data_IF_581285316670
#
_entry.id   IF_581285316670
#
_cell.length_a   1.000
_cell.length_b   1.000
_cell.length_c   1.000
_cell.angle_alpha   90.00
_cell.angle_beta   90.00
_cell.angle_gamma   90.00
#
_symmetry.space_group_name_H-M   'P 1'
#
loop_
_entity.id
_entity.type
_entity.pdbx_description
1 polymer ?
#
# COMPACT_ATOMS: atom_id res chain seq x y z
N UNK A 1 -23.18 -11.06 5.54
CA UNK A 1 -22.07 -11.97 4.25
C UNK A 1 -20.72 -11.37 4.79
N UNK A 2 -20.01 -12.60 4.91
CA UNK A 2 -18.55 -11.95 5.19
C UNK A 2 -18.17 -11.20 3.99
N UNK A 3 -16.95 -10.13 4.43
CA UNK A 3 -16.47 -9.12 3.45
C UNK A 3 -14.69 -10.13 3.35
N UNK A 4 -14.30 -9.71 2.03
CA UNK A 4 -13.32 -10.52 1.76
C UNK A 4 -12.69 -9.52 0.75
N UNK A 5 -11.02 -9.19 1.26
CA UNK A 5 -10.09 -7.96 0.80
C UNK A 5 -9.31 -9.01 -0.60
N UNK A 6 -8.83 -8.75 -1.68
CA UNK A 6 -7.74 -9.77 -2.35
C UNK A 6 -6.00 -8.92 -2.22
N UNK A 7 -5.43 -9.38 -1.84
CA UNK A 7 -3.96 -8.28 -1.95
C UNK A 7 -3.05 -9.82 -2.60
N UNK A 8 -2.72 -9.40 -3.89
CA UNK A 8 -1.16 -10.55 -4.35
C UNK A 8 -1.85 -11.83 -4.13
N UNK A 9 -3.14 -12.09 -5.04
CA UNK A 9 -3.87 -13.28 -5.57
C UNK A 9 -4.02 -13.87 -3.68
N UNK A 10 -3.92 -13.47 -2.45
CA UNK A 10 -4.63 -13.92 -1.10
C UNK A 10 -5.45 -13.61 -0.77
N UNK A 11 -6.39 -14.23 -0.61
CA UNK A 11 -7.83 -14.00 -0.26
C UNK A 11 -7.80 -13.86 0.89
N UNK A 12 -8.19 -12.59 1.78
CA UNK A 12 -8.33 -12.58 3.37
C UNK A 12 -9.85 -12.10 3.96
N UNK A 13 -10.34 -12.50 4.31
CA UNK A 13 -11.22 -12.52 5.29
C UNK A 13 -11.05 -11.24 6.24
N UNK A 14 -12.03 -9.85 6.66
CA UNK A 14 -12.10 -8.78 6.81
C UNK A 14 -12.05 -9.50 8.47
N UNK A 15 -12.83 -10.20 8.87
CA UNK A 15 -13.18 -10.52 10.27
C UNK A 15 -12.23 -11.48 10.86
N UNK A 16 -10.65 -11.72 9.82
CA UNK A 16 -9.79 -12.24 10.57
C UNK A 16 -8.56 -11.80 11.11
N UNK A 17 -8.49 -10.01 10.29
CA UNK A 17 -8.05 -9.29 10.25
C UNK A 17 -8.27 -8.37 12.02
N UNK A 18 -6.63 -8.40 12.27
CA UNK A 18 -6.39 -8.23 13.81
C UNK A 18 -5.87 -6.59 13.80
N UNK A 19 -4.84 -6.14 13.16
CA UNK A 19 -4.52 -5.19 12.61
C UNK A 19 -3.88 -4.91 11.35
N UNK A 20 -4.32 -3.50 10.29
CA UNK A 20 -3.04 -3.11 9.36
C UNK A 20 -2.32 -1.99 10.06
N UNK A 21 -0.89 -2.22 9.82
CA UNK A 21 -0.16 -0.84 9.73
C UNK A 21 0.53 -0.56 8.96
N UNK A 22 0.59 1.05 8.53
CA UNK A 22 0.63 1.66 7.12
C UNK A 22 2.62 1.94 7.21
N UNK A 23 3.10 1.93 6.41
CA UNK A 23 4.41 2.07 6.67
C UNK A 23 5.07 3.42 6.02
N UNK A 24 4.33 3.21 5.25
CA UNK A 24 4.30 4.92 4.48
C UNK A 24 4.36 5.08 3.09
N UNK A 25 4.27 5.71 2.44
CA UNK A 25 4.20 6.56 1.14
C UNK A 25 5.32 7.44 0.54
N UNK A 26 7.25 7.19 1.39
CA UNK A 26 7.87 7.91 0.94
C UNK A 26 8.65 7.20 0.04
N UNK A 27 8.07 7.37 -1.16
CA UNK A 27 8.47 7.66 -2.69
C UNK A 27 9.42 9.31 -2.75
N UNK A 28 10.78 8.89 -3.17
CA UNK A 28 11.77 9.99 -3.24
C UNK A 28 12.35 10.19 -4.13
N UNK A 29 12.61 11.37 -4.82
CA UNK A 29 13.51 11.42 -5.73
C UNK A 29 14.82 10.46 -5.54
N UNK A 30 15.42 10.25 -6.74
CA UNK A 30 16.39 9.21 -6.99
C UNK A 30 16.30 7.65 -6.16
N UNK A 31 15.14 7.27 -6.07
CA UNK A 31 14.83 5.81 -5.46
C UNK A 31 15.31 4.99 -6.72
N UNK A 32 15.49 5.27 -8.15
CA UNK A 32 15.87 4.68 -9.28
C UNK A 32 17.46 5.36 -9.58
N UNK A 33 18.53 5.06 -9.04
CA UNK A 33 19.77 5.47 -9.21
C UNK A 33 20.27 5.44 -10.59
N UNK A 34 20.53 6.38 -11.38
CA UNK A 34 21.63 6.24 -12.61
C UNK A 34 22.57 5.92 -12.80
N UNK A 35 23.57 5.11 -13.34
CA UNK A 35 24.54 4.19 -13.47
C UNK A 35 25.21 5.82 -14.30
N UNK A 36 26.78 5.37 -14.53
CA UNK A 36 27.41 6.23 -15.26
C UNK A 36 27.04 6.93 -16.67
N UNK A 37 26.81 6.23 -17.25
CA UNK A 37 26.02 6.28 -18.64
C UNK A 37 24.61 7.00 -18.82
N UNK A 38 24.03 7.18 -17.32
CA UNK A 38 22.31 8.09 -17.03
C UNK A 38 21.76 6.37 -17.09
N UNK A 39 21.73 5.23 -17.66
CA UNK A 39 21.05 4.25 -17.61
C UNK A 39 20.78 3.75 -16.07
N UNK A 40 19.02 3.38 -16.04
CA UNK A 40 19.18 3.06 -14.41
C UNK A 40 19.55 1.81 -14.06
N UNK A 41 20.31 2.07 -12.77
CA UNK A 41 20.58 0.47 -12.33
C UNK A 41 20.13 -0.31 -11.90
N UNK A 42 18.53 -0.42 -11.62
CA UNK A 42 17.52 -1.06 -11.57
C UNK A 42 16.17 -0.72 -12.14
N UNK A 43 15.67 -1.79 -12.71
CA UNK A 43 14.31 -1.23 -13.31
C UNK A 43 12.99 -1.88 -12.35
N UNK A 44 13.00 -2.12 -11.54
CA UNK A 44 12.07 -2.94 -10.38
C UNK A 44 12.30 -2.79 -9.29
N UNK A 45 10.96 -2.05 -7.95
CA UNK A 45 11.56 -2.41 -7.21
C UNK A 45 9.71 -2.70 -6.37
N UNK A 46 10.01 -4.05 -5.32
CA UNK A 46 8.75 -4.23 -4.91
C UNK A 46 8.41 -3.08 -3.18
N UNK A 47 7.95 -1.87 -3.68
CA UNK A 47 7.54 -1.57 -2.74
C UNK A 47 6.53 -1.61 -1.55
N UNK A 48 6.57 -2.07 -0.25
CA UNK A 48 5.85 -2.31 0.72
C UNK A 48 5.30 -0.91 1.64
N UNK A 49 4.21 -0.85 1.64
CA UNK A 49 3.47 0.15 1.72
C UNK A 49 2.25 -0.32 3.24
N UNK A 50 2.24 -1.11 3.36
CA UNK A 50 1.01 -1.54 4.38
C UNK A 50 1.49 -2.92 4.42
N UNK A 51 1.08 -3.65 6.20
CA UNK A 51 1.01 -4.76 6.58
C UNK A 51 -0.07 -5.46 6.81
N UNK A 52 -0.70 -6.38 6.48
CA UNK A 52 -1.69 -7.53 7.30
C UNK A 52 -1.55 -7.86 7.88
N UNK A 53 -1.84 -7.50 9.56
CA UNK A 53 -1.97 -8.82 10.71
C UNK A 53 -3.03 -9.14 10.89
N UNK A 54 -3.05 -10.88 10.93
CA UNK A 54 -4.24 -11.47 11.22
C UNK A 54 -4.26 -12.19 12.59
N UNK A 55 -5.42 -12.76 12.65
CA UNK A 55 -5.79 -13.13 14.36
C UNK A 55 -4.83 -14.24 14.59
N UNK A 56 -4.81 -15.50 13.38
CA UNK A 56 -3.90 -16.46 13.49
C UNK A 56 -1.99 -16.37 13.23
N UNK A 57 -2.00 -15.19 13.26
CA UNK A 57 -0.66 -14.99 13.35
C UNK A 57 0.20 -14.53 12.04
N UNK A 58 -0.24 -14.67 10.54
CA UNK A 58 0.41 -14.54 9.30
C UNK A 58 0.47 -12.77 9.04
N UNK A 59 1.52 -12.34 8.25
CA UNK A 59 1.13 -10.86 8.25
C UNK A 59 1.39 -11.11 6.37
N UNK A 60 0.37 -10.21 5.74
CA UNK A 60 0.56 -10.01 4.34
C UNK A 60 1.02 -8.84 3.80
N UNK A 61 2.28 -8.40 3.03
CA UNK A 61 2.50 -6.85 2.89
C UNK A 61 1.88 -7.11 1.77
N UNK A 62 1.74 -5.62 1.83
CA UNK A 62 0.87 -5.01 0.69
C UNK A 62 1.85 -4.13 0.40
N UNK A 63 1.68 -4.64 -1.38
CA UNK A 63 2.91 -3.90 -2.07
C UNK A 63 2.21 -3.36 -3.42
N UNK A 64 3.27 -2.56 -3.93
CA UNK A 64 3.04 -1.92 -5.32
C UNK A 64 4.57 -2.23 -6.18
N UNK A 65 4.34 -2.61 -6.95
CA UNK A 65 5.65 -2.38 -7.95
C UNK A 65 5.94 -1.20 -8.69
N UNK A 66 7.03 -0.70 -8.89
CA UNK A 66 7.25 0.50 -9.08
C UNK A 66 8.36 0.20 -10.15
N UNK A 67 8.38 0.86 -11.38
CA UNK A 67 9.37 0.79 -12.41
C UNK A 67 9.62 2.44 -12.34
N UNK A 68 11.06 2.36 -13.17
CA UNK A 68 11.69 3.69 -13.97
C UNK A 68 10.33 4.99 -13.82
N UNK A 69 10.51 6.06 -13.86
CA UNK A 69 9.64 7.13 -14.99
C UNK A 69 9.71 6.51 -16.27
N UNK A 70 8.08 6.56 -16.74
CA UNK A 70 8.56 6.54 -18.92
C UNK A 70 9.27 7.88 -19.08
N UNK A 71 8.85 7.49 -20.52
CA UNK A 71 9.55 8.19 -21.33
C UNK A 71 9.06 9.42 -21.28
N UNK A 72 9.90 10.97 -21.28
CA UNK A 72 9.10 12.19 -21.00
C UNK A 72 8.14 12.50 -19.67
N UNK A 73 7.90 11.40 -19.14
CA UNK A 73 7.67 11.52 -17.71
C UNK A 73 8.27 12.47 -16.35
N UNK A 74 8.12 13.23 -15.65
CA UNK A 74 9.12 14.33 -15.35
C UNK A 74 9.03 12.86 -13.34
N UNK A 75 10.19 13.14 -13.02
CA UNK A 75 10.40 12.35 -11.75
C UNK A 75 9.60 13.20 -11.05
N UNK A 76 9.02 14.18 -10.64
CA UNK A 76 7.89 14.22 -9.50
C UNK A 76 6.72 13.87 -9.85
N UNK A 77 6.44 14.04 -11.33
CA UNK A 77 5.08 13.54 -11.40
C UNK A 77 5.11 12.05 -11.52
N UNK A 78 6.03 11.05 -11.67
CA UNK A 78 6.48 9.83 -11.35
C UNK A 78 6.17 9.35 -9.97
N UNK A 79 6.60 10.39 -9.00
CA UNK A 79 6.16 10.21 -7.27
C UNK A 79 5.04 10.50 -7.35
N UNK A 80 4.45 11.80 -8.03
CA UNK A 80 2.87 12.15 -7.34
C UNK A 80 2.03 10.64 -7.67
N UNK A 81 2.25 10.01 -8.89
CA UNK A 81 1.43 9.34 -9.47
C UNK A 81 0.89 8.05 -8.45
N UNK A 82 2.55 7.76 -8.32
CA UNK A 82 2.27 6.31 -7.42
C UNK A 82 2.22 6.46 -6.05
N UNK A 83 2.62 7.63 -5.24
CA UNK A 83 1.95 8.17 -4.18
C UNK A 83 0.21 8.35 -4.07
N UNK A 84 -0.57 9.08 -5.43
CA UNK A 84 -1.71 8.85 -5.13
C UNK A 84 -2.14 7.83 -5.52
N UNK A 85 -1.04 6.55 -5.80
CA UNK A 85 -1.99 5.42 -6.08
C UNK A 85 -1.79 4.60 -4.33
N UNK A 86 -0.97 4.68 -3.93
CA UNK A 86 -0.57 4.17 -2.40
C UNK A 86 -1.74 4.82 -1.38
N UNK A 87 -1.74 5.99 -1.74
CA UNK A 87 -2.75 6.45 -0.80
C UNK A 87 -4.36 6.33 -0.97
N UNK A 88 -4.68 6.18 -2.18
CA UNK A 88 -6.24 5.35 -2.67
C UNK A 88 -6.12 4.09 -2.16
N UNK A 89 -5.34 3.44 -2.39
CA UNK A 89 -5.37 1.77 -1.96
C UNK A 89 -5.67 2.02 -0.23
N UNK A 90 -4.50 2.20 0.42
CA UNK A 90 -4.54 3.16 2.18
C UNK A 90 -5.61 3.34 2.46
N UNK A 91 -6.36 4.19 1.54
CA UNK A 91 -7.98 4.76 2.42
C UNK A 91 -9.26 3.97 1.92
N UNK A 92 -9.00 2.95 1.12
CA UNK A 92 -9.76 2.19 0.87
C UNK A 92 -9.64 0.92 2.06
N UNK A 93 -8.19 0.69 2.66
CA UNK A 93 -8.46 -0.26 2.81
C UNK A 93 -8.65 -0.18 4.88
N UNK A 94 -8.71 1.43 4.86
CA UNK A 94 -9.32 1.87 5.90
C UNK A 94 -10.51 1.90 6.13
N UNK A 95 -11.34 2.10 4.84
CA UNK A 95 -12.58 2.22 4.65
C UNK A 95 -13.24 0.96 4.97
N UNK A 96 -12.74 -0.49 4.86
CA UNK A 96 -13.00 -1.73 4.54
C UNK A 96 -13.11 -2.14 6.31
N UNK A 97 -11.91 -1.34 7.25
CA UNK A 97 -11.76 -1.85 8.67
C UNK A 97 -12.29 -0.66 9.41
N UNK A 98 -13.05 0.51 8.69
CA UNK A 98 -14.34 0.51 9.65
C UNK A 98 -14.92 0.29 10.55
N UNK A 99 -15.12 0.58 11.89
CA UNK A 99 -16.05 -0.26 13.22
C UNK A 99 -17.07 -0.09 12.58
N UNK A 100 -17.72 -1.45 12.42
CA UNK A 100 -19.15 -1.51 12.08
C UNK A 100 -19.71 -0.94 13.33
N UNK A 101 -20.34 -0.23 13.46
CA UNK A 101 -21.34 0.68 14.63
C UNK A 101 -22.19 -0.70 14.93
N UNK A 102 -22.02 -1.49 16.14
CA UNK A 102 -23.01 -2.24 16.51
C UNK A 102 -23.86 -2.07 16.91
N UNK A 103 -23.90 -0.89 18.13
CA UNK A 103 -24.91 -0.26 18.38
C UNK A 103 -24.62 1.38 18.15
N UNK A 104 -25.89 2.45 18.19
CA UNK A 104 -25.65 3.69 18.01
C UNK A 104 -25.09 4.40 19.23
N UNK A 105 -24.46 3.51 20.68
CA UNK A 105 -23.52 3.88 21.23
C UNK A 105 -22.53 4.69 21.01
N UNK A 106 -21.83 5.86 20.28
CA UNK A 106 -20.60 6.65 20.03
C UNK A 106 -19.85 6.47 21.54
N UNK A 107 -18.80 5.55 21.38
CA UNK A 107 -18.01 5.53 22.54
C UNK A 107 -16.68 6.61 22.50
N UNK A 108 -16.89 7.87 23.10
CA UNK A 108 -15.87 8.95 23.31
C UNK A 108 -15.02 8.81 24.26
N UNK A 109 -13.47 8.39 23.63
CA UNK A 109 -12.35 9.06 24.57
C UNK A 109 -12.24 10.42 24.99
#
# INVERSE_FOLDING_TARGET
MSKFIEVHETIINVDDIRKVEFLGDDIYLGLFPRGQHGEYVCDHIIFNFAEIHTFDGNVTLVSVDLYPPEQGESEDDWIKRNRAYIGMTMTQLSDILKPIKITEKEYFD
#
